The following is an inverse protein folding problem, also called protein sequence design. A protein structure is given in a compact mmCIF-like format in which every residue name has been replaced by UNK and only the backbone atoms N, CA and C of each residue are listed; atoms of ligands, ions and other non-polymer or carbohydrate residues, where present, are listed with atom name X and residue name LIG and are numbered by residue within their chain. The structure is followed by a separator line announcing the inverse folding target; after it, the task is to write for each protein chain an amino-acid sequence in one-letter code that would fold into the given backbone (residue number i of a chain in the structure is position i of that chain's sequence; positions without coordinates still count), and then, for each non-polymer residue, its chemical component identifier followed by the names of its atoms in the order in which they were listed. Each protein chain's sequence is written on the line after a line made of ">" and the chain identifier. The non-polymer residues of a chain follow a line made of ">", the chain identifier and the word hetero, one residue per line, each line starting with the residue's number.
data_IF_567376060690
#
_entry.id   IF_567376060690
#
_cell.length_a   1.000
_cell.length_b   1.000
_cell.length_c   1.000
_cell.angle_alpha   90.00
_cell.angle_beta   90.00
_cell.angle_gamma   90.00
#
_symmetry.space_group_name_H-M   'P 1'
#
loop_
_entity.id
_entity.type
_entity.pdbx_description
1 polymer ?
#
# COMPACT_ATOMS: atom_id res chain seq x y z
N UNK A 1 -0.02 18.00 -5.25
CA UNK A 1 -1.74 17.67 -5.40
C UNK A 1 -2.74 18.61 -5.32
N UNK A 2 -2.69 19.98 -4.71
CA UNK A 2 -3.11 21.45 -4.61
C UNK A 2 -3.45 21.85 -5.44
N UNK A 3 -2.75 22.00 -6.68
CA UNK A 3 -2.85 22.12 -8.14
C UNK A 3 -3.75 20.96 -9.12
N UNK A 4 -4.31 21.55 -10.17
CA UNK A 4 -4.84 20.68 -11.13
C UNK A 4 -6.01 20.73 -10.81
N UNK A 5 -6.60 19.63 -11.53
CA UNK A 5 -8.31 19.11 -11.63
C UNK A 5 -8.57 18.75 -10.89
N UNK A 6 -8.09 17.64 -9.58
CA UNK A 6 -8.56 17.34 -8.72
C UNK A 6 -8.53 17.91 -7.15
N UNK A 7 -8.04 19.11 -7.06
CA UNK A 7 -7.96 20.04 -6.16
C UNK A 7 -9.10 19.11 -4.56
N UNK A 8 -10.29 19.42 -5.40
CA UNK A 8 -11.15 19.18 -4.43
C UNK A 8 -11.10 17.53 -3.64
N UNK A 9 -10.59 16.95 -4.46
CA UNK A 9 -10.74 15.02 -4.08
C UNK A 9 -9.76 15.21 -3.35
N UNK A 10 -8.25 15.47 -3.58
CA UNK A 10 -7.23 16.14 -3.01
C UNK A 10 -7.61 16.25 -1.28
N UNK A 11 -8.10 17.68 -1.34
CA UNK A 11 -8.86 18.30 0.20
C UNK A 11 -9.62 17.13 0.70
N UNK A 12 -10.18 16.66 0.31
CA UNK A 12 -10.94 15.32 0.94
C UNK A 12 -10.71 14.58 1.28
N UNK A 13 -9.77 14.35 0.97
CA UNK A 13 -8.15 12.71 1.30
C UNK A 13 -7.53 13.74 2.48
N UNK A 14 -7.16 14.50 2.23
CA UNK A 14 -6.40 15.30 3.57
C UNK A 14 -7.60 15.20 4.88
N UNK A 15 -8.97 15.70 4.56
CA UNK A 15 -9.25 16.34 5.53
C UNK A 15 -10.08 14.51 6.22
N UNK A 16 -10.43 13.55 6.00
CA UNK A 16 -9.79 12.41 6.18
C UNK A 16 -9.04 11.53 6.92
N UNK A 17 -7.44 12.48 6.17
CA UNK A 17 -6.78 11.79 7.24
C UNK A 17 -6.71 12.63 8.54
N UNK A 18 -7.08 13.80 8.50
CA UNK A 18 -7.22 14.62 9.81
C UNK A 18 -7.69 13.83 10.98
N UNK A 19 -9.02 13.32 10.67
CA UNK A 19 -10.18 13.22 11.21
C UNK A 19 -9.81 11.58 11.62
N UNK A 20 -9.12 10.92 10.66
CA UNK A 20 -8.67 9.93 11.05
C UNK A 20 -7.65 9.69 12.27
N UNK A 21 -6.75 10.39 11.78
CA UNK A 21 -5.59 10.66 12.78
C UNK A 21 -6.04 11.45 14.46
N UNK A 22 -6.76 12.39 14.32
CA UNK A 22 -7.17 13.07 15.52
C UNK A 22 -8.21 11.76 16.14
N UNK A 23 -8.95 11.10 15.48
CA UNK A 23 -9.88 9.72 16.18
C UNK A 23 -8.99 8.96 16.49
N UNK A 24 -7.88 8.63 16.58
CA UNK A 24 -6.75 7.19 16.10
C UNK A 24 -7.74 6.40 15.85
N UNK A 25 -8.24 6.26 14.29
CA UNK A 25 -8.62 5.56 13.53
C UNK A 25 -7.50 4.99 12.42
N UNK A 26 -7.81 3.35 11.87
CA UNK A 26 -7.02 3.00 10.90
C UNK A 26 -7.33 4.06 9.22
N UNK A 27 -6.44 4.74 9.19
CA UNK A 27 -6.50 5.52 8.05
C UNK A 27 -6.61 5.30 6.55
N UNK A 28 -5.88 3.76 6.30
CA UNK A 28 -6.37 2.85 5.22
C UNK A 28 -8.32 2.74 5.10
N UNK A 29 -8.44 1.95 6.32
CA UNK A 29 -9.64 1.47 6.45
C UNK A 29 -10.53 2.88 6.11
N UNK A 30 -10.43 4.03 6.84
CA UNK A 30 -11.26 5.02 6.88
C UNK A 30 -11.62 5.74 6.16
N UNK A 31 -10.22 6.00 5.13
CA UNK A 31 -9.96 6.92 3.44
C UNK A 31 -10.32 6.17 2.88
N UNK A 32 -10.49 5.06 3.04
CA UNK A 32 -10.30 4.50 1.35
C UNK A 32 -10.98 4.91 0.41
N UNK A 33 -12.26 5.21 0.68
CA UNK A 33 -13.31 6.02 -0.63
C UNK A 33 -12.71 7.13 -0.91
N UNK A 34 -12.54 7.93 -0.27
CA UNK A 34 -11.52 9.48 -0.02
C UNK A 34 -10.45 8.97 -1.33
N UNK A 35 -9.51 8.30 -1.04
CA UNK A 35 -8.41 8.15 -1.81
C UNK A 35 -8.86 7.60 -3.04
N UNK A 36 -10.05 6.20 -3.28
CA UNK A 36 -10.34 5.82 -4.20
C UNK A 36 -11.00 7.02 -5.32
N UNK A 37 -12.05 7.75 -4.55
CA UNK A 37 -12.03 9.17 -5.44
C UNK A 37 -10.98 9.97 -6.06
N UNK A 38 -9.84 10.40 -5.30
CA UNK A 38 -8.81 11.01 -5.25
C UNK A 38 -8.17 10.43 -6.74
N UNK A 39 -7.42 9.15 -6.82
CA UNK A 39 -7.07 8.12 -7.42
C UNK A 39 -7.93 8.28 -9.07
N UNK A 40 -9.23 7.90 -9.16
CA UNK A 40 -10.20 7.91 -10.36
C UNK A 40 -10.32 9.64 -11.41
N UNK A 41 -10.14 10.36 -9.77
CA UNK A 41 -9.82 12.15 -10.84
C UNK A 41 -8.70 11.84 -11.15
N UNK A 42 -7.28 11.54 -10.85
CA UNK A 42 -5.89 11.50 -11.43
C UNK A 42 -6.01 10.96 -12.60
N UNK A 43 -6.49 9.57 -12.98
CA UNK A 43 -6.39 8.72 -14.04
C UNK A 43 -7.22 9.28 -15.01
N UNK A 44 -8.62 10.42 -14.73
CA UNK A 44 -8.96 10.55 -15.35
C UNK A 44 -8.30 12.20 -16.37
N UNK A 45 -7.28 12.50 -15.43
CA UNK A 45 -6.57 13.57 -15.66
C UNK A 45 -4.80 13.19 -15.98
N UNK A 46 -4.75 11.91 -15.98
CA UNK A 46 -3.68 11.40 -16.43
C UNK A 46 -2.31 12.20 -17.18
N UNK A 47 -2.69 13.09 -18.00
CA UNK A 47 -2.09 14.02 -18.59
C UNK A 47 -1.03 14.96 -17.97
N UNK A 48 -2.20 15.54 -16.99
CA UNK A 48 -1.27 16.49 -15.86
C UNK A 48 -1.08 15.53 -14.81
N UNK A 49 -1.21 14.19 -14.09
CA UNK A 49 -0.84 13.54 -13.40
C UNK A 49 -0.18 12.29 -13.54
N UNK A 50 0.77 12.32 -14.86
CA UNK A 50 1.44 11.28 -15.43
C UNK A 50 2.84 11.08 -14.38
N UNK A 51 3.05 12.16 -14.38
CA UNK A 51 4.79 11.68 -13.07
C UNK A 51 4.28 11.06 -11.94
N UNK A 52 3.11 11.28 -11.13
CA UNK A 52 2.52 10.41 -10.29
C UNK A 52 2.07 9.23 -9.87
N UNK A 53 1.42 8.79 -11.13
CA UNK A 53 0.70 7.71 -11.51
C UNK A 53 2.02 6.69 -12.38
N UNK A 54 3.10 7.24 -12.72
CA UNK A 54 4.05 6.75 -13.22
C UNK A 54 4.64 6.34 -11.68
N UNK A 55 5.04 6.92 -10.80
CA UNK A 55 5.43 6.42 -9.56
C UNK A 55 4.90 5.57 -8.82
N UNK A 56 3.58 5.88 -8.38
CA UNK A 56 2.79 5.03 -7.81
C UNK A 56 2.71 3.45 -8.78
N UNK A 57 2.64 3.30 -9.62
CA UNK A 57 2.57 2.42 -10.78
C UNK A 57 4.00 1.16 -9.95
N UNK A 58 4.99 2.67 -10.46
CA UNK A 58 6.49 1.08 -9.64
C UNK A 58 6.67 0.79 -8.50
N UNK A 59 5.90 1.84 -7.25
CA UNK A 59 5.71 1.34 -6.17
C UNK A 59 5.23 0.21 -6.09
N UNK A 60 3.87 -0.10 -6.35
CA UNK A 60 2.94 -1.26 -6.67
C UNK A 60 3.55 -2.08 -6.85
N UNK A 61 4.31 -2.08 -7.93
CA UNK A 61 5.39 -3.57 -8.71
C UNK A 61 6.34 -3.98 -7.87
N UNK A 62 6.92 -2.70 -7.00
CA UNK A 62 8.09 -3.41 -5.79
C UNK A 62 7.56 -3.76 -5.29
N UNK A 63 6.05 -3.57 -4.53
CA UNK A 63 5.81 -3.91 -3.51
C UNK A 63 4.83 -4.83 -3.25
N UNK A 64 4.45 -5.60 -4.54
CA UNK A 64 4.40 -6.87 -4.77
C UNK A 64 5.29 -7.73 -5.10
N UNK A 65 6.56 -7.61 -5.43
CA UNK A 65 8.26 -8.27 -5.09
C UNK A 65 8.29 -8.85 -4.29
N UNK A 66 8.50 -7.56 -3.26
CA UNK A 66 8.76 -7.32 -1.96
C UNK A 66 7.81 -8.69 -1.06
N UNK A 67 6.74 -8.60 -0.99
CA UNK A 67 5.44 -9.59 -0.57
C UNK A 67 5.40 -10.95 -0.78
N UNK A 68 6.25 -11.52 -2.27
CA UNK A 68 6.71 -12.50 -2.95
C UNK A 68 7.37 -13.04 -2.34
N UNK A 69 8.88 -12.23 -2.21
CA UNK A 69 9.93 -12.71 -1.49
C UNK A 69 9.76 -13.24 0.26
N UNK A 70 8.94 -12.35 0.54
CA UNK A 70 8.73 -12.45 2.45
C UNK A 70 8.06 -14.21 2.27
N UNK A 71 6.85 -13.97 1.12
CA UNK A 71 6.43 -15.29 1.24
C UNK A 71 7.37 -16.95 1.02
N UNK A 72 8.22 -16.45 0.11
CA UNK A 72 9.45 -17.41 -0.42
C UNK A 72 10.28 -17.72 1.10
N UNK A 73 10.24 -16.53 1.24
CA UNK A 73 11.36 -16.56 2.93
C UNK A 73 10.84 -17.01 4.22
N UNK A 74 9.56 -16.98 4.28
CA UNK A 74 8.80 -17.45 4.91
C UNK A 74 8.54 -19.14 5.21
N UNK A 75 8.24 -19.65 4.25
CA UNK A 75 8.60 -20.97 3.13
C UNK A 75 9.19 -21.53 2.95
N UNK A 76 10.69 -20.94 3.34
CA UNK A 76 12.27 -21.68 3.31
C UNK A 76 12.00 -21.87 4.85
N UNK A 77 12.30 -20.93 5.66
CA UNK A 77 12.38 -21.00 6.99
C UNK A 77 11.92 -21.90 8.08
N UNK A 78 10.06 -22.03 7.76
CA UNK A 78 9.57 -22.78 8.25
C UNK A 78 9.96 -24.43 7.78
N UNK A 79 10.93 -24.63 6.79
CA UNK A 79 10.83 -26.15 6.27
C UNK A 79 12.60 -26.48 6.96
N UNK A 80 13.10 -24.77 7.11
CA UNK A 80 14.46 -25.80 7.61
C UNK A 80 14.26 -25.93 9.47
N UNK A 81 13.26 -24.92 10.03
CA UNK A 81 12.48 -25.14 11.31
C UNK A 81 12.20 -26.55 11.87
N UNK A 82 11.55 -27.22 10.55
CA UNK A 82 10.88 -28.57 10.65
C UNK A 82 11.72 -29.13 10.33
N UNK A 83 13.21 -29.32 9.87
CA UNK A 83 14.02 -30.65 9.69
C UNK A 83 14.70 -30.34 10.73
N UNK A 84 15.32 -29.12 11.78
CA UNK A 84 16.19 -28.94 12.61
C UNK A 84 15.61 -30.08 14.06
N UNK A 85 14.46 -29.53 14.26
CA UNK A 85 13.29 -30.18 15.49
C UNK A 85 13.39 -31.85 14.88
N UNK A 86 13.59 -32.51 13.89
CA UNK A 86 13.57 -33.74 13.72
C UNK A 86 14.57 -34.07 14.19
N UNK A 87 15.69 -33.64 13.65
CA UNK A 87 17.29 -34.26 13.78
C UNK A 87 17.80 -34.36 15.49
N UNK A 88 16.86 -33.03 16.27
CA UNK A 88 16.76 -32.83 17.44
C UNK A 88 16.10 -34.43 18.62
N UNK A 89 14.94 -35.07 17.80
CA UNK A 89 14.40 -36.23 18.39
C UNK A 89 15.46 -37.39 18.30
N UNK A 90 16.54 -37.92 17.33
CA UNK A 90 16.95 -38.83 17.29
C UNK A 90 18.44 -39.11 17.56
N UNK A 91 18.39 -38.38 18.84
CA UNK A 91 19.97 -37.76 19.60
C UNK A 91 19.92 -38.44 21.18
#
# INVERSE_FOLDING_TARGET
>A
MKAGGCKESFVGWENCIQEAEENKEDIAEKCFEAMSVLQKCMEAHADYYEPILRAEKRAEEQALIELEKEKEEESLGAQEDSKDLQKKSDG
#
